data_IF_845557282590
#
_entry.id   IF_845557282590
#
_cell.length_a   1.000
_cell.length_b   1.000
_cell.length_c   1.000
_cell.angle_alpha   90.00
_cell.angle_beta   90.00
_cell.angle_gamma   90.00
#
_symmetry.space_group_name_H-M   'P 1'
#
loop_
_entity.id
_entity.type
_entity.pdbx_description
1 polymer ?
#
# COMPACT_ATOMS: atom_id res chain seq x y z
N UNK A 1 -4.22 20.36 -17.77
CA UNK A 1 -3.24 20.18 -16.57
C UNK A 1 -2.77 18.47 -16.24
N UNK A 2 -2.15 17.57 -16.67
CA UNK A 2 -1.66 16.39 -16.43
C UNK A 2 -1.04 16.13 -15.59
N UNK A 3 -1.62 15.51 -14.63
CA UNK A 3 -0.94 15.48 -13.31
C UNK A 3 0.26 14.43 -13.16
N UNK A 4 1.29 14.30 -12.85
CA UNK A 4 2.61 13.13 -12.96
C UNK A 4 1.87 12.08 -12.40
N UNK A 5 1.89 11.37 -13.25
CA UNK A 5 2.46 9.49 -12.15
C UNK A 5 3.36 9.72 -10.86
N UNK A 6 2.87 9.45 -9.44
CA UNK A 6 3.77 9.35 -8.79
C UNK A 6 2.65 8.13 -8.53
N UNK A 7 3.31 7.48 -8.00
CA UNK A 7 3.16 5.88 -6.76
C UNK A 7 3.93 6.61 -5.50
N UNK A 8 2.92 5.60 -4.42
CA UNK A 8 3.73 5.92 -3.02
C UNK A 8 3.70 4.69 -2.21
N UNK A 9 4.82 4.96 -1.41
CA UNK A 9 5.51 3.86 -0.88
C UNK A 9 5.25 4.35 0.86
N UNK A 10 4.88 3.54 1.49
CA UNK A 10 4.70 3.68 2.82
C UNK A 10 5.35 2.89 3.89
N UNK A 11 6.48 3.37 4.99
CA UNK A 11 6.98 2.53 5.24
C UNK A 11 6.47 2.84 6.85
N UNK A 12 6.21 1.60 7.60
CA UNK A 12 5.58 1.97 8.36
C UNK A 12 5.71 0.93 9.86
N UNK A 13 5.97 1.02 11.11
CA UNK A 13 6.57 -0.34 11.90
C UNK A 13 5.41 0.01 12.76
N UNK A 14 4.33 0.72 12.87
CA UNK A 14 2.81 0.65 13.37
C UNK A 14 1.91 0.75 12.84
N UNK A 15 0.51 0.74 13.64
CA UNK A 15 -1.06 0.35 12.95
C UNK A 15 -1.50 1.74 12.19
N UNK A 16 -2.35 1.21 11.18
CA UNK A 16 -2.59 2.37 10.60
C UNK A 16 -4.15 3.03 11.48
N UNK A 17 -4.75 2.13 12.04
CA UNK A 17 -6.29 2.66 12.78
C UNK A 17 -7.09 3.01 12.21
N UNK A 18 -8.16 3.90 12.25
CA UNK A 18 -9.21 4.26 11.69
C UNK A 18 -8.44 5.25 10.27
N UNK A 19 -8.99 4.87 9.27
CA UNK A 19 -8.57 5.39 8.02
C UNK A 19 -10.01 6.56 7.81
N UNK A 20 -9.72 7.52 7.75
CA UNK A 20 -11.21 8.33 6.98
C UNK A 20 -11.77 8.04 5.82
N UNK A 21 -12.88 8.23 5.51
CA UNK A 21 -13.27 7.23 4.02
C UNK A 21 -13.17 8.32 3.05
N UNK A 22 -12.89 9.75 3.55
CA UNK A 22 -12.55 10.83 2.40
C UNK A 22 -10.95 10.37 1.43
N UNK A 23 -10.09 10.08 2.42
CA UNK A 23 -8.85 9.66 2.41
C UNK A 23 -8.60 8.17 1.27
N UNK A 24 -9.32 7.21 1.94
CA UNK A 24 -9.68 6.38 0.97
C UNK A 24 -10.46 6.22 -0.62
N UNK A 25 -11.31 7.51 -0.37
CA UNK A 25 -12.15 7.91 -1.82
C UNK A 25 -11.02 8.47 -2.56
N UNK A 26 -9.92 9.89 -1.87
CA UNK A 26 -8.70 9.85 -2.51
C UNK A 26 -8.11 9.27 -3.11
N UNK A 27 -7.68 8.42 -2.64
CA UNK A 27 -6.33 7.02 -2.97
C UNK A 27 -7.21 5.94 -4.26
N UNK A 28 -8.62 6.25 -4.24
CA UNK A 28 -9.38 5.21 -5.13
C UNK A 28 -9.44 6.16 -6.07
N UNK A 29 -9.92 7.51 -6.69
CA UNK A 29 -9.56 8.63 -7.86
C UNK A 29 -8.02 8.93 -7.75
N UNK A 30 -7.10 8.18 -7.14
CA UNK A 30 -5.68 8.31 -7.62
C UNK A 30 -5.05 6.94 -8.66
N UNK A 31 -5.78 5.83 -7.73
CA UNK A 31 -5.71 4.49 -8.42
C UNK A 31 -6.14 4.16 -9.97
N UNK A 32 -7.46 5.40 -10.40
CA UNK A 32 -8.22 5.94 -11.58
C UNK A 32 -6.92 6.53 -12.46
N UNK A 33 -6.05 7.09 -11.64
CA UNK A 33 -5.29 7.74 -12.51
C UNK A 33 -3.70 6.89 -12.63
N UNK A 34 -3.75 5.74 -12.51
CA UNK A 34 -2.46 4.54 -12.94
C UNK A 34 -1.41 5.27 -11.51
N UNK A 35 -1.81 5.90 -10.69
CA UNK A 35 -0.61 5.75 -9.81
C UNK A 35 -1.58 4.59 -8.65
N UNK A 36 -0.13 4.09 -7.92
CA UNK A 36 -0.25 2.72 -7.15
C UNK A 36 0.10 2.73 -5.76
N UNK A 37 -0.54 2.40 -4.62
CA UNK A 37 -0.12 2.57 -3.47
C UNK A 37 0.74 1.22 -2.54
N UNK A 38 1.91 1.52 -2.03
CA UNK A 38 2.16 0.77 -1.69
C UNK A 38 2.72 0.53 -0.18
N UNK A 39 2.71 -0.81 0.51
CA UNK A 39 3.25 -0.73 2.08
C UNK A 39 4.56 -1.77 2.24
N UNK A 40 5.65 -1.14 2.95
CA UNK A 40 6.28 -2.28 3.82
C UNK A 40 6.03 -1.85 4.91
N UNK A 41 5.68 -2.69 5.69
CA UNK A 41 5.51 -3.20 7.29
C UNK A 41 6.30 -3.66 8.03
N UNK A 42 7.17 -2.82 8.90
CA UNK A 42 7.63 -3.59 9.69
C UNK A 42 7.17 -3.96 11.14
N UNK A 43 7.48 -5.46 10.99
CA UNK A 43 7.30 -6.48 11.91
C UNK A 43 5.43 -6.93 11.73
N UNK A 44 5.21 -6.57 10.16
CA UNK A 44 3.55 -6.94 10.15
C UNK A 44 2.36 -6.53 10.99
N UNK A 45 2.55 -5.14 12.00
CA UNK A 45 2.08 -4.78 12.66
C UNK A 45 0.64 -3.70 12.00
N UNK A 46 0.33 -3.82 10.20
CA UNK A 46 -0.10 -2.13 9.81
C UNK A 46 -1.59 -2.52 10.32
N UNK A 47 -2.16 -3.54 10.17
CA UNK A 47 -4.11 -4.22 10.33
C UNK A 47 -4.51 -3.81 8.98
N UNK A 48 -3.70 -3.46 8.24
CA UNK A 48 -3.79 -3.44 6.29
C UNK A 48 -4.07 -3.79 5.51
N UNK A 49 -3.99 -5.21 5.43
CA UNK A 49 -3.46 -6.45 4.30
C UNK A 49 -3.36 -5.81 3.07
N UNK A 50 -4.99 -5.47 3.09
CA UNK A 50 -5.65 -5.26 1.52
C UNK A 50 -5.79 -3.80 1.03
N UNK A 51 -5.52 -2.71 1.20
CA UNK A 51 -6.15 -1.26 1.61
C UNK A 51 -4.74 -0.79 0.25
N UNK A 52 -3.88 -1.68 0.51
CA UNK A 52 -2.60 -0.96 -0.48
C UNK A 52 -2.36 -2.07 -1.73
N UNK A 53 -2.08 -1.39 -2.93
CA UNK A 53 -2.08 -2.69 -4.04
C UNK A 53 -0.49 -3.70 -4.10
N UNK A 54 0.11 -2.92 -3.44
CA UNK A 54 1.07 -4.15 -2.72
C UNK A 54 1.47 -3.92 -0.89
N UNK A 55 1.22 -5.09 -0.30
CA UNK A 55 2.22 -5.14 0.98
C UNK A 55 3.01 -6.12 1.31
N UNK A 56 4.35 -5.70 1.47
CA UNK A 56 5.49 -6.44 2.23
C UNK A 56 5.60 -6.37 3.90
N UNK A 57 6.29 -7.48 4.40
CA UNK A 57 6.20 -7.69 5.77
C UNK A 57 7.73 -7.63 5.54
N UNK A 58 8.11 -6.60 6.11
CA UNK A 58 9.72 -6.90 6.39
C UNK A 58 10.01 -7.54 8.14
N UNK A 59 10.38 -8.52 8.52
CA UNK A 59 10.57 -9.10 9.52
C UNK A 59 12.14 -8.12 9.78
N UNK A 60 12.48 -7.53 10.73
CA UNK A 60 13.20 -7.02 11.20
C UNK A 60 14.55 -7.57 12.13
N UNK A 61 14.23 -8.98 12.82
CA UNK A 61 14.94 -9.63 13.42
C UNK A 61 15.64 -10.70 12.65
N UNK A 62 15.40 -11.37 11.03
CA UNK A 62 15.64 -11.62 10.08
C UNK A 62 16.16 -11.11 9.43
N UNK A 63 15.93 -9.54 9.08
CA UNK A 63 15.87 -9.16 8.07
C UNK A 63 15.23 -9.64 6.46
N UNK A 64 14.78 -10.15 6.41
CA UNK A 64 13.71 -10.76 5.38
C UNK A 64 13.15 -10.12 5.28
N UNK A 65 12.23 -9.92 3.35
CA UNK A 65 11.05 -9.33 2.82
C UNK A 65 10.47 -10.48 2.75
N UNK A 66 8.96 -10.34 2.86
CA UNK A 66 7.78 -11.34 2.65
C UNK A 66 6.54 -10.06 1.28
N UNK A 67 6.23 -11.21 0.48
CA UNK A 67 4.80 -10.71 0.15
C UNK A 67 3.46 -11.13 0.95
N UNK A 68 2.65 -10.19 1.33
CA UNK A 68 1.67 -10.48 2.21
C UNK A 68 0.22 -10.62 1.17
N UNK A 69 0.39 -9.69 0.78
CA UNK A 69 -0.92 -9.15 -0.54
C UNK A 69 -0.07 -8.07 -2.20
N UNK A 70 -0.43 -8.50 -2.90
CA UNK A 70 -0.99 -8.43 -3.97
C UNK A 70 -1.88 -8.50 -5.04
N UNK A 71 -2.60 -6.91 -5.48
CA UNK A 71 -3.77 -7.13 -5.92
C UNK A 71 -2.87 -7.62 -7.64
N UNK A 72 -3.34 -8.45 -8.15
CA UNK A 72 -3.44 -9.30 -9.31
C UNK A 72 -3.99 -8.46 -10.61
N UNK A 73 -4.95 -7.65 -10.29
CA UNK A 73 -5.79 -7.02 -11.18
C UNK A 73 -5.28 -6.17 -12.23
N UNK A 74 -4.23 -5.63 -11.72
CA UNK A 74 -3.23 -4.92 -12.47
C UNK A 74 -2.23 -5.44 -13.46
N UNK A 75 -2.11 -6.54 -13.54
CA UNK A 75 -1.16 -7.39 -14.08
C UNK A 75 -1.61 -7.79 -15.57
N UNK A 76 -2.85 -7.70 -16.03
CA UNK A 76 -3.66 -7.93 -17.24
C UNK A 76 -4.60 -7.19 -17.95
N UNK A 77 -4.34 -5.90 -17.55
CA UNK A 77 -5.27 -4.68 -17.90
C UNK A 77 -4.43 -3.83 -18.59
#
# INVERSE_FOLDING_TARGET
MTLKKSDLIVISDGGFGYIPDDLERQMQNQRQKDNKFYLLDINGNSGKKTFFDKHWIYNAQTQNINTLYENLATMYS
#
